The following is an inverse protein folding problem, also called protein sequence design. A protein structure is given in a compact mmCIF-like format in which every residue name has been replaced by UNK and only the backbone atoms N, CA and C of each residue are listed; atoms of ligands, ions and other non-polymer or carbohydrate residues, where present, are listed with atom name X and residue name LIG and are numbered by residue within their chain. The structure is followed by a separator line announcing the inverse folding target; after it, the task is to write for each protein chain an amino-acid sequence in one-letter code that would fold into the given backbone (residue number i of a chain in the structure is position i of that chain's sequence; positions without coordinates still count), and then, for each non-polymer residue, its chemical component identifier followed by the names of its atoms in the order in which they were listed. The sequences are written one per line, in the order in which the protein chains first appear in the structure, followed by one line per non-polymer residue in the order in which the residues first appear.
data_IF_815329349760
#
_entry.id   IF_815329349760
#
_cell.length_a   1.000
_cell.length_b   1.000
_cell.length_c   1.000
_cell.angle_alpha   90.00
_cell.angle_beta   90.00
_cell.angle_gamma   90.00
#
_symmetry.space_group_name_H-M   'P 1'
#
loop_
_entity.id
_entity.type
_entity.pdbx_description
1 polymer ?
#
# COMPACT_ATOMS: atom_id res chain seq x y z
N UNK A 1 -20.19 22.80 -16.67
CA UNK A 1 -20.58 23.61 -16.02
C UNK A 1 -20.37 23.61 -14.03
N UNK A 2 -19.69 22.67 -13.65
CA UNK A 2 -19.11 21.83 -12.50
C UNK A 2 -17.84 22.95 -12.44
N UNK A 3 -16.87 22.88 -13.68
CA UNK A 3 -15.24 23.83 -13.53
C UNK A 3 -15.41 24.78 -13.01
N UNK A 4 -16.21 25.59 -13.53
CA UNK A 4 -16.78 27.04 -13.06
C UNK A 4 -16.53 27.20 -11.58
N UNK A 5 -17.72 26.45 -10.49
CA UNK A 5 -17.21 26.41 -9.48
C UNK A 5 -15.80 25.89 -8.79
N UNK A 6 -15.22 24.90 -9.54
CA UNK A 6 -13.72 25.43 -8.97
C UNK A 6 -12.96 26.54 -8.92
N UNK A 7 -13.06 26.97 -9.93
CA UNK A 7 -11.90 28.19 -10.37
C UNK A 7 -12.62 29.52 -9.38
N UNK A 8 -13.73 29.95 -9.23
CA UNK A 8 -13.95 30.80 -7.91
C UNK A 8 -13.73 30.88 -6.79
N UNK A 9 -13.09 29.41 -6.32
CA UNK A 9 -13.02 29.59 -5.06
C UNK A 9 -11.56 29.63 -4.59
N UNK A 10 -10.44 30.20 -6.25
CA UNK A 10 -9.16 30.39 -6.32
C UNK A 10 -9.31 32.07 -5.96
N UNK A 11 -9.96 33.06 -5.98
CA UNK A 11 -9.81 33.95 -6.54
C UNK A 11 -10.58 35.16 -4.96
N UNK A 12 -10.85 34.17 -3.53
CA UNK A 12 -11.02 34.88 -2.32
C UNK A 12 -9.97 34.70 -1.50
N UNK A 13 -10.10 36.12 -1.29
CA UNK A 13 -8.30 36.16 -0.38
C UNK A 13 -9.55 35.78 0.71
N UNK A 14 -8.83 34.72 2.10
CA UNK A 14 -9.27 34.64 3.09
C UNK A 14 -9.23 35.28 4.26
N UNK A 15 -11.01 35.68 4.22
CA UNK A 15 -11.62 36.65 5.95
C UNK A 15 -10.77 36.08 6.56
N UNK A 16 -9.75 37.50 7.30
CA UNK A 16 -8.88 37.68 7.87
C UNK A 16 -10.20 37.45 9.38
N UNK A 17 -11.03 36.43 9.83
CA UNK A 17 -11.46 36.83 10.96
C UNK A 17 -10.83 36.24 11.96
N UNK A 18 -9.57 36.62 13.26
CA UNK A 18 -9.12 35.90 13.58
C UNK A 18 -10.36 35.69 15.11
N UNK A 19 -10.68 34.63 14.66
CA UNK A 19 -11.33 33.91 16.12
C UNK A 19 -10.62 33.00 16.29
N UNK A 20 -9.70 33.27 17.29
CA UNK A 20 -8.97 32.37 17.88
C UNK A 20 -10.11 31.31 18.27
N UNK A 21 -9.88 30.02 17.90
CA UNK A 21 -10.38 28.75 18.08
C UNK A 21 -10.08 28.25 19.90
N UNK A 22 -11.40 28.43 20.52
CA UNK A 22 -10.94 27.46 21.92
C UNK A 22 -10.34 26.58 21.97
N UNK A 23 -9.28 26.31 22.31
CA UNK A 23 -8.30 25.42 23.11
C UNK A 23 -9.22 23.59 23.42
N UNK A 24 -10.02 23.51 22.72
CA UNK A 24 -11.20 22.15 23.90
C UNK A 24 -11.49 20.96 22.33
N UNK A 25 -10.84 21.03 20.66
CA UNK A 25 -11.35 19.97 19.93
C UNK A 25 -10.26 18.97 19.84
N UNK A 26 -9.47 18.85 21.07
CA UNK A 26 -8.36 17.78 21.21
C UNK A 26 -9.17 16.35 21.75
N UNK A 27 -9.93 16.51 22.78
CA UNK A 27 -10.59 15.66 23.11
C UNK A 27 -11.64 15.05 22.06
N UNK A 28 -12.21 15.31 21.21
CA UNK A 28 -13.33 14.86 20.11
C UNK A 28 -12.36 14.18 19.35
N UNK A 29 -11.73 14.75 18.72
CA UNK A 29 -10.44 14.07 17.29
C UNK A 29 -9.92 12.86 18.57
N UNK A 30 -9.20 12.75 19.81
CA UNK A 30 -8.80 11.48 20.48
C UNK A 30 -10.66 10.47 20.32
N UNK A 31 -11.59 10.98 20.96
CA UNK A 31 -12.32 10.28 21.15
C UNK A 31 -12.83 9.44 19.59
N UNK A 32 -12.98 10.32 18.87
CA UNK A 32 -13.47 9.83 17.08
C UNK A 32 -12.25 8.61 16.59
N UNK A 33 -11.12 8.92 16.91
CA UNK A 33 -10.10 8.03 16.85
C UNK A 33 -10.03 6.74 17.28
N UNK A 34 -9.91 6.80 18.48
CA UNK A 34 -10.27 6.17 19.17
C UNK A 34 -11.59 5.06 19.14
N UNK A 35 -12.88 5.29 18.75
CA UNK A 35 -13.73 4.64 18.01
C UNK A 35 -13.63 4.02 16.84
N UNK A 36 -12.64 4.70 16.20
CA UNK A 36 -12.16 4.07 14.56
C UNK A 36 -11.67 2.66 15.04
N UNK A 37 -10.56 3.00 16.02
CA UNK A 37 -9.29 1.50 15.72
C UNK A 37 -10.18 0.92 16.82
N UNK A 38 -10.88 0.86 17.66
CA UNK A 38 -11.65 -0.08 18.40
C UNK A 38 -12.90 -0.43 17.27
N UNK A 39 -13.35 0.09 16.55
CA UNK A 39 -14.40 -0.20 15.29
C UNK A 39 -13.17 -1.05 14.43
N UNK A 40 -12.42 -0.69 14.23
CA UNK A 40 -11.41 -1.87 13.31
C UNK A 40 -10.88 -2.65 13.75
N UNK A 41 -10.60 -2.86 14.72
CA UNK A 41 -10.14 -4.27 15.44
C UNK A 41 -11.45 -5.28 15.59
N UNK A 42 -12.55 -4.55 16.29
CA UNK A 42 -13.61 -5.42 15.87
C UNK A 42 -13.96 -6.30 14.90
N UNK A 43 -13.54 -5.47 13.57
CA UNK A 43 -14.32 -5.43 12.14
C UNK A 43 -12.74 -6.73 11.42
N UNK A 44 -11.43 -6.37 12.17
CA UNK A 44 -10.64 -7.63 11.61
C UNK A 44 -9.87 -8.52 12.32
N UNK A 45 -10.70 -9.00 13.17
CA UNK A 45 -10.92 -10.29 13.98
C UNK A 45 -11.16 -11.55 13.26
N UNK A 46 -10.55 -12.41 13.15
CA UNK A 46 -10.63 -13.54 12.11
C UNK A 46 -10.35 -13.06 10.40
N UNK A 47 -9.65 -11.95 10.13
CA UNK A 47 -9.47 -11.46 8.80
C UNK A 47 -8.10 -11.54 8.87
N UNK A 48 -7.38 -11.66 7.44
CA UNK A 48 -5.82 -12.04 7.13
C UNK A 48 -5.27 -10.69 7.53
N UNK A 49 -6.53 -9.64 8.26
CA UNK A 49 -5.32 -7.91 7.60
C UNK A 49 -5.67 -7.49 9.37
N UNK A 50 -5.95 -8.57 10.53
CA UNK A 50 -6.37 -8.51 12.05
C UNK A 50 -4.68 -8.00 12.70
N UNK A 51 -3.38 -8.70 11.42
CA UNK A 51 -2.70 -8.33 12.48
C UNK A 51 -1.81 -6.92 12.40
N UNK A 52 -2.44 -5.73 11.40
CA UNK A 52 -2.32 -4.69 11.06
C UNK A 52 -2.90 -3.77 12.11
N UNK A 53 -3.45 -4.28 12.72
CA UNK A 53 -4.62 -3.25 13.58
C UNK A 53 -4.39 -3.80 15.01
N UNK A 54 -3.90 -4.99 15.29
CA UNK A 54 -3.89 -5.90 16.84
C UNK A 54 -2.43 -5.77 16.82
N UNK A 55 -1.01 -6.20 16.22
CA UNK A 55 -0.30 -7.25 16.38
C UNK A 55 1.15 -6.18 15.86
N UNK A 56 0.89 -5.45 14.61
CA UNK A 56 2.19 -5.35 14.45
C UNK A 56 1.34 -4.24 13.28
N UNK A 57 1.16 -2.98 14.11
CA UNK A 57 0.64 -1.82 12.53
C UNK A 57 2.06 -1.28 12.02
N UNK A 58 1.34 -0.93 10.90
CA UNK A 58 2.37 0.01 10.39
C UNK A 58 2.75 1.35 10.78
N UNK A 59 4.02 1.43 10.94
CA UNK A 59 4.27 2.85 11.54
C UNK A 59 3.74 3.88 10.40
N UNK A 60 2.97 5.34 10.85
CA UNK A 60 2.73 6.50 10.20
C UNK A 60 3.43 7.54 9.41
N UNK A 61 4.53 7.57 9.89
CA UNK A 61 5.88 8.51 9.66
C UNK A 61 6.89 7.23 8.79
N UNK A 62 5.86 6.05 7.70
CA UNK A 62 6.88 5.72 6.90
C UNK A 62 5.90 6.29 5.62
N UNK A 63 6.52 6.47 4.38
CA UNK A 63 5.87 6.96 3.06
C UNK A 63 4.66 6.12 2.67
N UNK A 64 3.75 7.18 2.66
CA UNK A 64 2.15 6.34 2.41
C UNK A 64 2.35 5.14 1.23
N UNK A 65 3.40 5.50 -0.05
CA UNK A 65 3.86 4.22 -1.24
C UNK A 65 4.26 2.96 -0.46
N UNK A 66 5.27 2.49 0.59
CA UNK A 66 5.94 2.08 1.23
C UNK A 66 4.66 0.64 2.58
N UNK A 67 3.91 1.83 3.10
CA UNK A 67 2.84 1.34 3.88
C UNK A 67 2.15 0.50 3.20
N UNK A 68 1.69 1.14 1.51
CA UNK A 68 0.37 0.49 0.73
C UNK A 68 0.87 -0.72 0.10
N UNK A 69 2.29 -0.60 -0.46
CA UNK A 69 3.03 -1.87 -0.66
C UNK A 69 3.16 -3.29 0.06
N UNK A 70 3.71 -2.67 1.42
CA UNK A 70 3.46 -3.80 2.57
C UNK A 70 2.24 -4.56 2.72
N UNK A 71 0.88 -3.47 2.84
CA UNK A 71 -0.18 -3.66 3.23
C UNK A 71 -0.50 -5.00 2.40
N UNK A 72 -0.84 -4.60 0.92
CA UNK A 72 -0.91 -5.63 0.21
C UNK A 72 -0.47 -6.67 -0.28
N UNK A 73 1.17 -6.86 0.42
CA UNK A 73 2.03 -8.05 0.25
C UNK A 73 1.59 -8.96 1.36
N UNK A 74 1.72 -8.51 2.58
CA UNK A 74 1.60 -9.16 4.01
C UNK A 74 -0.60 -9.66 3.70
N UNK A 75 -1.32 -9.08 2.81
CA UNK A 75 -2.70 -8.95 2.88
C UNK A 75 -2.78 -10.16 1.33
N UNK A 76 -2.07 -10.19 0.96
CA UNK A 76 -2.07 -11.13 -0.33
C UNK A 76 -2.75 -11.13 -1.07
N UNK A 77 -2.93 -9.25 -1.64
CA UNK A 77 -3.46 -8.83 -2.49
C UNK A 77 -2.59 -8.40 -3.14
N UNK A 78 -1.80 -8.72 -3.52
CA UNK A 78 -0.60 -8.48 -4.02
C UNK A 78 -1.11 -8.69 -6.12
N UNK A 79 0.04 -8.20 -6.81
CA UNK A 79 -0.22 -8.38 -7.83
C UNK A 79 0.74 -9.91 -8.49
N UNK A 80 1.59 -10.58 -7.18
CA UNK A 80 2.24 -11.85 -7.49
C UNK A 80 1.71 -13.04 -8.23
N UNK A 81 2.38 -13.69 -9.17
CA UNK A 81 1.95 -14.85 -9.76
C UNK A 81 1.01 -15.56 -9.37
N UNK A 82 1.36 -15.81 -7.82
CA UNK A 82 1.13 -16.99 -7.28
C UNK A 82 -0.77 -16.39 -6.62
N UNK A 83 -1.00 -15.09 -6.45
CA UNK A 83 -2.04 -14.38 -6.51
C UNK A 83 -2.74 -14.68 -7.75
N UNK A 84 -2.42 -14.12 -8.23
CA UNK A 84 -3.10 -13.92 -9.65
C UNK A 84 -3.66 -15.16 -10.10
N UNK A 85 -3.05 -16.45 -10.19
CA UNK A 85 -2.96 -17.61 -10.65
C UNK A 85 -4.14 -18.37 -9.68
N UNK A 86 -4.35 -17.97 -8.21
CA UNK A 86 -5.47 -18.72 -7.26
C UNK A 86 -6.72 -17.89 -7.65
N UNK A 87 -6.46 -16.61 -8.45
CA UNK A 87 -8.08 -15.67 -9.01
C UNK A 87 -8.27 -16.03 -10.30
N UNK A 88 -7.28 -16.88 -11.18
CA UNK A 88 -7.53 -17.79 -12.27
C UNK A 88 -6.93 -16.25 -13.54
N UNK A 89 -6.53 -15.14 -13.00
CA UNK A 89 -5.57 -14.30 -13.77
C UNK A 89 -4.72 -14.85 -14.86
N UNK A 90 -3.75 -15.37 -14.10
CA UNK A 90 -2.55 -15.59 -14.73
C UNK A 90 -2.39 -17.71 -14.58
N UNK A 91 -2.33 -18.17 -15.56
CA UNK A 91 -2.36 -19.58 -15.83
C UNK A 91 -1.46 -20.07 -15.02
N UNK A 92 -0.31 -19.51 -14.87
CA UNK A 92 0.43 -20.27 -13.75
C UNK A 92 0.65 -19.55 -12.50
N UNK A 93 0.98 -19.72 -11.62
CA UNK A 93 2.13 -19.10 -9.87
C UNK A 93 3.71 -18.67 -10.12
N UNK A 94 4.13 -19.42 -11.44
CA UNK A 94 5.93 -18.90 -11.87
C UNK A 94 6.02 -17.35 -11.84
N UNK A 95 7.43 -17.62 -11.36
CA UNK A 95 7.76 -15.98 -11.18
C UNK A 95 8.13 -15.91 -12.89
N UNK A 96 7.35 -14.53 -13.36
CA UNK A 96 7.17 -13.92 -14.66
C UNK A 96 8.56 -13.01 -14.89
N UNK A 97 9.36 -12.56 -13.31
CA UNK A 97 10.57 -12.32 -13.36
C UNK A 97 11.39 -13.29 -13.86
N UNK A 98 11.99 -14.57 -12.77
CA UNK A 98 13.29 -14.88 -13.34
C UNK A 98 12.66 -16.11 -14.11
N UNK A 99 11.44 -16.77 -14.18
CA UNK A 99 11.17 -18.02 -14.90
C UNK A 99 11.30 -19.01 -13.85
N UNK A 100 11.37 -18.86 -12.86
CA UNK A 100 11.66 -20.06 -11.93
C UNK A 100 10.96 -19.70 -10.54
N UNK A 101 10.53 -21.27 -9.80
CA UNK A 101 9.74 -21.25 -8.39
C UNK A 101 8.17 -19.78 -8.51
N UNK A 102 7.71 -20.51 -7.58
CA UNK A 102 6.10 -19.89 -7.28
C UNK A 102 6.56 -18.28 -6.94
N UNK A 103 5.81 -17.49 -7.74
CA UNK A 103 5.78 -16.02 -7.27
C UNK A 103 4.93 -15.67 -6.29
N UNK A 104 5.78 -15.73 -5.29
CA UNK A 104 5.32 -15.44 -3.90
C UNK A 104 6.00 -14.22 -3.18
N UNK A 105 5.87 -13.58 -1.80
CA UNK A 105 6.79 -12.48 -1.28
C UNK A 105 8.13 -13.25 -0.80
N UNK A 106 8.27 -14.43 -0.29
CA UNK A 106 9.44 -15.26 0.28
C UNK A 106 10.69 -15.33 -1.01
N UNK A 107 10.09 -15.56 -2.51
CA UNK A 107 10.73 -16.15 -3.09
C UNK A 107 10.72 -14.45 -4.12
N UNK A 108 10.27 -13.27 -3.55
CA UNK A 108 10.54 -12.36 -4.55
C UNK A 108 12.16 -11.77 -3.39
N UNK A 109 12.12 -11.90 -2.21
CA UNK A 109 13.49 -11.51 -1.25
C UNK A 109 14.73 -12.34 -1.68
N UNK A 110 14.32 -13.68 -2.64
CA UNK A 110 15.66 -14.14 -2.96
C UNK A 110 15.91 -14.10 -4.46
N UNK A 111 14.55 -13.78 -5.49
CA UNK A 111 14.84 -13.65 -6.79
C UNK A 111 15.89 -12.58 -7.57
N UNK A 112 16.09 -14.00 -8.05
CA UNK A 112 17.88 -13.40 -9.16
C UNK A 112 17.43 -12.13 -10.08
N UNK A 113 16.40 -11.46 -10.54
CA UNK A 113 15.96 -10.94 -11.69
C UNK A 113 15.89 -9.74 -10.61
N UNK A 114 15.76 -9.38 -9.25
CA UNK A 114 15.44 -8.77 -8.78
C UNK A 114 16.89 -8.14 -7.83
N UNK A 115 18.12 -8.48 -8.14
CA UNK A 115 18.98 -9.06 -6.79
C UNK A 115 19.73 -7.31 -6.99
N UNK A 116 19.38 -6.06 -8.38
CA UNK A 116 20.05 -5.04 -8.27
C UNK A 116 19.27 -4.45 -7.04
N UNK A 117 17.93 -4.53 -7.08
CA UNK A 117 16.99 -4.28 -5.66
C UNK A 117 17.03 -4.60 -4.39
N UNK A 118 18.03 -5.85 -4.42
CA UNK A 118 18.32 -6.04 -2.75
C UNK A 118 18.88 -5.16 -1.77
N UNK A 119 19.67 -4.28 -2.26
CA UNK A 119 21.16 -3.86 -1.14
C UNK A 119 20.20 -2.79 -0.37
N UNK A 120 18.92 -2.66 -0.17
CA UNK A 120 18.20 -2.05 0.65
C UNK A 120 18.02 -2.66 2.24
N UNK A 121 18.79 -2.09 3.22
CA UNK A 121 19.15 -2.49 4.28
C UNK A 121 17.72 -2.45 5.26
N UNK A 122 16.65 -1.36 4.98
CA UNK A 122 15.62 -1.77 6.07
C UNK A 122 14.56 -2.41 5.03
N UNK A 123 14.01 -3.45 5.72
CA UNK A 123 12.87 -4.45 5.36
C UNK A 123 12.05 -3.83 4.87
N UNK A 124 11.34 -2.53 5.14
CA UNK A 124 10.04 -1.91 5.28
C UNK A 124 10.33 -1.36 3.80
N UNK A 125 11.60 -0.39 3.37
CA UNK A 125 11.70 0.00 2.70
C UNK A 125 12.09 -0.70 1.04
N UNK A 126 12.74 -2.06 1.95
CA UNK A 126 12.61 -3.43 0.70
C UNK A 126 11.55 -3.91 0.26
N UNK A 127 10.40 -3.83 1.22
CA UNK A 127 9.55 -4.51 0.41
C UNK A 127 8.66 -3.28 -0.29
N UNK A 128 8.10 -2.45 -0.03
CA UNK A 128 8.12 -1.33 -1.15
C UNK A 128 8.88 -1.15 -2.86
N UNK A 129 10.63 -1.59 -2.48
CA UNK A 129 10.65 -1.10 -3.59
C UNK A 129 11.07 -2.67 -4.54
N UNK A 130 10.82 -3.94 -3.84
CA UNK A 130 10.56 -4.86 -4.73
C UNK A 130 9.16 -5.25 -5.49
N UNK A 131 8.10 -4.72 -4.61
CA UNK A 131 6.90 -4.68 -5.07
C UNK A 131 6.47 -3.58 -6.41
N UNK A 132 7.28 -2.40 -6.22
CA UNK A 132 7.23 -1.60 -7.32
C UNK A 132 8.19 -1.70 -8.66
N UNK A 133 9.26 -2.63 -8.04
CA UNK A 133 10.09 -2.80 -9.26
C UNK A 133 9.20 -4.01 -9.84
N UNK A 134 8.88 -5.05 -9.02
CA UNK A 134 8.43 -6.11 -9.82
C UNK A 134 7.05 -5.51 -10.74
N UNK A 135 5.82 -5.18 -10.20
CA UNK A 135 5.06 -4.42 -11.33
C UNK A 135 5.45 -3.71 -12.34
N UNK A 136 6.81 -2.82 -12.14
CA UNK A 136 7.04 -1.91 -13.46
C UNK A 136 8.23 -3.45 -14.39
N UNK A 137 8.49 -4.16 -14.15
CA UNK A 137 9.23 -4.97 -14.61
C UNK A 137 7.91 -6.11 -15.57
N UNK A 138 6.86 -6.36 -14.76
CA UNK A 138 5.76 -6.95 -15.02
C UNK A 138 5.28 -6.01 -16.72
N UNK A 139 5.27 -4.87 -15.97
CA UNK A 139 4.56 -3.89 -17.54
C UNK A 139 5.24 -3.58 -18.46
N UNK A 140 6.40 -3.50 -18.01
CA UNK A 140 7.65 -3.56 -19.19
C UNK A 140 7.17 -4.91 -20.60
N UNK A 141 7.66 -5.83 -19.26
CA UNK A 141 7.47 -7.43 -20.36
C UNK A 141 5.75 -7.38 -20.85
N UNK A 142 5.03 -7.06 -20.42
CA UNK A 142 3.67 -6.56 -21.49
C UNK A 142 3.34 -5.37 -22.56
N UNK A 143 4.61 -4.80 -22.67
CA UNK A 143 4.18 -3.89 -23.59
C UNK A 143 5.60 -4.57 -24.72
N UNK A 144 6.06 -5.53 -24.26
CA UNK A 144 7.26 -5.96 -25.27
C UNK A 144 7.32 -7.54 -25.81
N UNK A 145 5.85 -8.17 -25.43
CA UNK A 145 5.03 -8.92 -26.38
C UNK A 145 5.78 -10.52 -26.52
N UNK A 146 6.68 -10.70 -25.02
CA UNK A 146 7.52 -12.40 -25.25
C UNK A 146 6.35 -13.19 -24.64
N UNK A 147 5.13 -13.85 -25.23
CA UNK A 147 4.94 -14.99 -25.27
C UNK A 147 5.51 -16.04 -25.36
#
# INVERSE_FOLDING_TARGET
MTDRLAKQGTSSLPAQTTQHAPFCQVPDKIRIERRGCQRLQRLSLSKNWETFVSRNPLDHNIPRAVRVATFRMRTGHDYLATHLHRINVLPTPECQLCGYGTMNVEHLRTCSALDHSKNYQNLIFKEDHLYWSESHLMAQQTRMGVG
#
